data_IF_952266666089
#
_entry.id   IF_952266666089
#
_cell.length_a   1.000
_cell.length_b   1.000
_cell.length_c   1.000
_cell.angle_alpha   90.00
_cell.angle_beta   90.00
_cell.angle_gamma   90.00
#
_symmetry.space_group_name_H-M   'P 1'
#
loop_
_entity.id
_entity.type
_entity.pdbx_description
1 polymer ?
#
# COMPACT_ATOMS: atom_id res chain seq x y z
N UNK A 1 -9.97 38.49 -8.76
CA UNK A 1 -10.96 37.52 -8.98
C UNK A 1 -9.88 36.98 -10.35
N UNK A 2 -8.73 37.78 -11.07
CA UNK A 2 -8.27 36.91 -12.29
C UNK A 2 -7.20 35.36 -11.61
N UNK A 3 -6.74 35.29 -10.59
CA UNK A 3 -5.70 34.59 -9.76
C UNK A 3 -6.34 33.91 -9.00
N UNK A 4 -7.93 34.47 -7.91
CA UNK A 4 -8.51 33.50 -7.08
C UNK A 4 -8.72 32.36 -7.47
N UNK A 5 -9.51 32.32 -8.02
CA UNK A 5 -9.86 30.70 -8.51
C UNK A 5 -8.93 29.75 -8.99
N UNK A 6 -7.55 29.95 -9.34
CA UNK A 6 -6.39 29.25 -9.63
C UNK A 6 -5.58 29.07 -8.25
N UNK A 7 -5.49 30.07 -7.51
CA UNK A 7 -5.70 29.96 -5.72
C UNK A 7 -5.66 28.95 -5.26
N UNK A 8 -7.50 28.60 -5.55
CA UNK A 8 -8.26 27.91 -4.55
C UNK A 8 -7.97 26.67 -5.40
N UNK A 9 -7.83 26.43 -6.63
CA UNK A 9 -7.58 24.83 -7.00
C UNK A 9 -6.17 24.77 -6.60
N UNK A 10 -5.17 25.28 -6.75
CA UNK A 10 -3.57 25.49 -6.15
C UNK A 10 -4.15 24.58 -4.44
N UNK A 11 -4.46 25.39 -3.80
CA UNK A 11 -5.09 24.71 -2.62
C UNK A 11 -5.78 23.65 -2.26
N UNK A 12 -6.84 23.11 -3.18
CA UNK A 12 -7.04 21.72 -3.39
C UNK A 12 -5.92 20.79 -3.34
N UNK A 13 -5.62 20.75 -4.77
CA UNK A 13 -4.38 20.34 -5.13
C UNK A 13 -3.49 19.75 -3.90
N UNK A 14 -2.93 20.89 -2.93
CA UNK A 14 -1.77 20.88 -2.27
C UNK A 14 -2.89 20.00 -1.22
N UNK A 15 -3.83 19.83 -0.66
CA UNK A 15 -4.67 19.61 0.61
C UNK A 15 -4.39 18.13 0.42
N UNK A 16 -4.64 17.51 -1.34
CA UNK A 16 -4.42 15.96 -1.36
C UNK A 16 -2.61 15.86 -1.52
N UNK A 17 -2.23 16.48 -2.57
CA UNK A 17 -0.95 15.58 -2.56
C UNK A 17 -0.08 16.38 -1.54
N UNK A 18 0.19 16.80 -0.65
CA UNK A 18 1.30 17.42 0.36
C UNK A 18 0.90 16.02 1.82
N UNK A 19 -0.46 15.47 2.05
CA UNK A 19 -0.60 14.85 3.04
C UNK A 19 -0.01 13.78 3.62
N UNK A 20 0.57 12.96 2.38
CA UNK A 20 1.41 11.83 2.60
C UNK A 20 2.93 12.10 2.95
N UNK A 21 3.38 13.25 2.27
CA UNK A 21 4.70 13.09 2.50
C UNK A 21 5.02 13.89 4.11
N UNK A 22 3.52 14.93 3.99
CA UNK A 22 3.90 15.60 5.89
C UNK A 22 3.78 14.43 7.05
N UNK A 23 2.88 13.27 6.60
CA UNK A 23 2.59 12.60 7.56
C UNK A 23 3.88 11.56 7.57
N UNK A 24 4.33 11.44 6.23
CA UNK A 24 5.96 10.32 6.20
C UNK A 24 7.12 10.95 7.12
N UNK A 25 6.90 12.61 7.39
CA UNK A 25 8.05 13.52 7.90
C UNK A 25 7.74 13.51 9.23
N UNK A 26 6.70 12.90 9.75
CA UNK A 26 6.02 13.45 11.07
C UNK A 26 5.91 14.38 11.13
N UNK A 27 5.38 15.53 9.96
CA UNK A 27 4.67 16.60 9.93
C UNK A 27 3.24 16.82 10.85
N UNK A 28 2.19 15.97 10.20
CA UNK A 28 1.31 15.53 10.61
C UNK A 28 0.49 14.35 10.93
N UNK A 29 -0.26 14.33 12.07
CA UNK A 29 -0.81 12.77 11.96
C UNK A 29 -1.66 12.05 11.62
N UNK A 30 -2.07 10.77 10.90
CA UNK A 30 -2.41 10.66 9.79
C UNK A 30 -4.46 10.78 10.01
N UNK A 31 -4.92 11.04 10.79
CA UNK A 31 -5.71 11.50 11.14
C UNK A 31 -6.38 12.94 9.88
N UNK A 32 -4.88 13.80 10.27
CA UNK A 32 -4.86 15.70 9.60
C UNK A 32 -4.89 14.99 8.70
N UNK A 33 -3.99 13.86 7.67
CA UNK A 33 -3.69 13.95 6.77
C UNK A 33 -5.24 13.43 5.84
N UNK A 34 -5.72 12.24 6.39
CA UNK A 34 -6.87 12.20 5.67
C UNK A 34 -8.41 13.14 5.41
N UNK A 35 -7.93 14.04 6.47
CA UNK A 35 -9.15 15.21 6.81
C UNK A 35 -8.71 16.31 5.52
N UNK A 36 -7.49 16.55 5.60
CA UNK A 36 -7.14 17.07 4.29
C UNK A 36 -7.16 16.90 2.40
N UNK A 37 -7.52 15.10 2.20
CA UNK A 37 -7.84 14.65 1.46
C UNK A 37 -9.64 14.94 1.09
N UNK A 38 -10.08 14.58 2.27
CA UNK A 38 -11.79 14.79 2.27
C UNK A 38 -12.19 16.45 1.89
N UNK A 39 -11.27 17.74 2.51
CA UNK A 39 -11.37 18.76 2.26
C UNK A 39 -10.97 19.02 1.08
N UNK A 40 -9.68 18.76 0.38
CA UNK A 40 -9.09 18.68 -0.44
C UNK A 40 -10.34 18.82 -2.14
N UNK A 41 -11.25 17.49 -1.57
CA UNK A 41 -12.44 17.32 -2.81
C UNK A 41 -13.36 18.55 -2.56
N UNK A 42 -13.99 18.75 -1.45
CA UNK A 42 -14.62 19.78 -1.70
C UNK A 42 -14.13 21.26 -1.64
N UNK A 43 -12.52 21.63 -1.73
CA UNK A 43 -12.02 22.68 -2.55
C UNK A 43 -12.24 22.41 -3.87
N UNK A 44 -11.58 21.24 -4.36
CA UNK A 44 -11.67 21.04 -5.97
C UNK A 44 -12.70 21.41 -6.43
N UNK A 45 -14.08 20.67 -5.82
CA UNK A 45 -15.50 21.31 -6.40
C UNK A 45 -15.47 22.47 -6.56
N UNK A 46 -15.19 23.03 -5.34
CA UNK A 46 -15.38 24.61 -5.05
C UNK A 46 -14.63 25.33 -6.00
N UNK A 47 -13.46 25.17 -6.44
CA UNK A 47 -12.75 25.30 -7.51
C UNK A 47 -13.13 25.43 -8.84
N UNK A 48 -13.53 24.33 -8.97
CA UNK A 48 -15.21 24.33 -10.77
C UNK A 48 -16.04 25.11 -10.75
N UNK A 49 -16.52 25.24 -9.71
CA UNK A 49 -17.85 25.99 -9.71
C UNK A 49 -17.36 27.49 -10.06
N UNK A 50 -16.50 27.91 -8.73
CA UNK A 50 -16.04 28.84 -9.28
C UNK A 50 -15.41 29.42 -10.79
N UNK A 51 -14.81 28.75 -11.20
CA UNK A 51 -14.56 28.74 -12.78
C UNK A 51 -15.15 28.83 -13.54
N UNK A 52 -16.32 27.78 -13.03
CA UNK A 52 -17.80 27.50 -14.46
C UNK A 52 -18.06 29.51 -13.96
N UNK A 53 -18.75 30.02 -12.73
CA UNK A 53 -18.93 31.32 -12.46
C UNK A 53 -18.11 32.21 -13.16
N UNK A 54 -16.78 32.57 -13.13
CA UNK A 54 -16.13 33.12 -14.04
C UNK A 54 -15.98 33.38 -15.97
N UNK A 55 -16.21 31.95 -16.04
CA UNK A 55 -16.33 31.81 -17.58
C UNK A 55 -17.87 32.09 -18.07
N UNK A 56 -19.15 31.87 -17.29
CA UNK A 56 -20.26 32.46 -17.48
C UNK A 56 -20.28 34.19 -17.58
N UNK A 57 -19.82 34.20 -16.47
CA UNK A 57 -20.25 35.76 -15.85
C UNK A 57 -18.85 36.79 -15.96
N UNK A 58 -17.83 36.46 -16.39
CA UNK A 58 -16.53 37.60 -16.31
C UNK A 58 -15.37 36.92 -16.96
N UNK A 59 -15.93 37.10 -18.34
CA UNK A 59 -15.10 36.02 -19.44
C UNK A 59 -13.21 36.82 -19.67
N UNK A 60 -13.91 38.18 -19.44
CA UNK A 60 -12.88 39.13 -19.58
C UNK A 60 -11.31 39.22 -18.46
N UNK A 61 -12.00 38.15 -17.65
CA UNK A 61 -10.80 38.15 -16.62
C UNK A 61 -10.31 36.51 -16.22
N UNK A 62 -10.85 35.80 -17.45
CA UNK A 62 -10.11 34.15 -17.55
C UNK A 62 -9.40 34.44 -18.76
N UNK A 63 -7.89 33.73 -18.50
CA UNK A 63 -7.22 33.46 -19.66
C UNK A 63 -7.71 31.57 -19.77
N UNK A 64 -7.25 31.16 -20.77
CA UNK A 64 -6.84 29.71 -21.03
C UNK A 64 -6.54 28.61 -19.91
N UNK A 65 -5.04 29.58 -20.09
CA UNK A 65 -4.25 28.68 -19.01
C UNK A 65 -4.69 28.81 -17.77
N UNK A 66 -4.93 30.29 -17.16
CA UNK A 66 -5.59 29.69 -16.17
C UNK A 66 -6.59 28.81 -15.88
N UNK A 67 -7.67 28.87 -16.47
CA UNK A 67 -8.09 27.83 -16.50
C UNK A 67 -8.25 26.30 -16.72
N UNK A 68 -7.22 26.19 -17.71
CA UNK A 68 -6.75 24.47 -17.57
C UNK A 68 -6.16 24.10 -16.52
N UNK A 69 -4.96 24.92 -15.78
CA UNK A 69 -4.15 25.00 -14.54
C UNK A 69 -5.17 24.94 -13.70
N UNK A 70 -6.80 25.05 -13.65
CA UNK A 70 -7.16 25.16 -12.17
C UNK A 70 -8.27 24.10 -12.30
N UNK A 71 -8.71 23.51 -13.81
CA UNK A 71 -9.01 22.56 -14.14
C UNK A 71 -8.37 20.88 -13.71
N UNK A 72 -7.05 20.80 -14.38
CA UNK A 72 -5.71 19.95 -13.48
C UNK A 72 -6.01 20.06 -12.29
N UNK A 73 -5.53 20.99 -11.46
CA UNK A 73 -5.87 21.04 -9.99
C UNK A 73 -6.97 20.31 -9.39
N UNK A 74 -7.69 21.14 -9.33
CA UNK A 74 -9.07 20.58 -9.03
C UNK A 74 -9.72 19.30 -9.66
N UNK A 75 -8.97 18.40 -10.82
CA UNK A 75 -8.69 17.07 -11.41
C UNK A 75 -8.06 16.19 -10.54
N UNK A 76 -7.11 16.59 -10.11
CA UNK A 76 -6.38 15.67 -9.19
C UNK A 76 -6.73 15.55 -7.27
N UNK A 77 -7.47 16.80 -7.65
CA UNK A 77 -7.90 16.95 -5.49
C UNK A 77 -8.97 16.32 -5.73
N UNK A 78 -9.80 16.11 -6.93
CA UNK A 78 -10.93 15.33 -6.52
C UNK A 78 -11.02 13.47 -7.15
N UNK A 79 -9.96 13.28 -8.44
CA UNK A 79 -9.76 12.12 -8.78
C UNK A 79 -8.95 11.31 -7.70
N UNK A 80 -7.62 11.79 -7.03
CA UNK A 80 -7.10 10.68 -6.03
C UNK A 80 -7.66 10.25 -5.23
N UNK A 81 -8.59 11.40 -4.07
CA UNK A 81 -9.15 10.62 -3.67
C UNK A 81 -10.88 9.72 -3.85
N UNK A 82 -11.17 9.93 -4.62
CA UNK A 82 -12.33 9.07 -5.09
C UNK A 82 -11.75 8.02 -5.66
N UNK A 83 -10.62 7.70 -6.84
CA UNK A 83 -10.19 6.51 -6.83
C UNK A 83 -9.37 5.62 -5.34
N UNK A 84 -8.66 6.62 -4.95
CA UNK A 84 -8.66 5.46 -3.47
C UNK A 84 -9.46 5.09 -2.58
N UNK A 85 -10.74 5.78 -2.51
CA UNK A 85 -12.49 5.33 -2.00
C UNK A 85 -12.64 4.34 -2.56
N UNK A 86 -13.05 3.96 -4.13
CA UNK A 86 -13.40 3.06 -4.91
C UNK A 86 -12.89 1.83 -4.84
N UNK A 87 -10.94 2.20 -5.09
CA UNK A 87 -10.38 0.78 -4.63
C UNK A 87 -10.73 0.15 -2.92
N UNK A 88 -10.75 1.09 -2.20
CA UNK A 88 -11.11 0.52 -0.67
C UNK A 88 -12.53 0.08 -0.60
N UNK A 89 -13.53 0.20 -1.70
CA UNK A 89 -14.87 -0.30 -1.31
C UNK A 89 -14.74 -1.73 -2.70
N UNK A 90 -13.92 -1.88 -3.35
CA UNK A 90 -13.12 -3.18 -4.10
C UNK A 90 -12.59 -4.36 -3.43
N UNK A 91 -12.15 -3.63 -2.20
CA UNK A 91 -11.28 -5.18 -1.59
C UNK A 91 -11.95 -5.19 -0.23
N UNK A 92 -11.90 -6.82 0.04
CA UNK A 92 -11.89 -6.55 2.03
C UNK A 92 -11.23 -5.05 2.38
N UNK A 93 -11.88 -5.09 3.70
CA UNK A 93 -11.11 -4.35 4.64
C UNK A 93 -10.15 -4.95 6.11
N UNK A 94 -9.22 -5.84 5.23
CA UNK A 94 -8.23 -6.38 6.03
C UNK A 94 -6.97 -6.29 5.57
N UNK A 95 -6.01 -6.33 6.44
CA UNK A 95 -4.71 -5.85 6.68
C UNK A 95 -3.67 -7.12 6.52
N UNK A 96 -3.68 -8.38 7.07
CA UNK A 96 -3.00 -9.57 7.11
C UNK A 96 -3.58 -10.59 5.99
N UNK A 97 -2.43 -10.67 5.46
CA UNK A 97 -2.51 -11.59 4.25
C UNK A 97 -1.84 -13.02 4.38
N UNK A 98 -1.99 -14.12 4.37
CA UNK A 98 -0.86 -15.47 4.83
C UNK A 98 -1.28 -16.35 3.45
N UNK A 99 -0.53 -16.93 2.77
CA UNK A 99 -0.53 -18.37 1.67
C UNK A 99 -1.48 -19.50 2.38
N UNK A 100 -1.03 -19.62 3.91
CA UNK A 100 -1.44 -20.65 4.70
C UNK A 100 -2.46 -19.87 6.00
N UNK A 101 -3.44 -20.16 5.95
CA UNK A 101 -4.46 -19.68 6.74
C UNK A 101 -4.55 -20.39 7.86
N UNK A 102 -4.43 -21.32 8.01
CA UNK A 102 -4.09 -22.60 9.05
C UNK A 102 -2.95 -22.80 10.27
N UNK A 103 -2.28 -22.52 9.58
CA UNK A 103 -1.05 -22.07 10.57
C UNK A 103 0.09 -21.01 9.51
N UNK A 104 -0.72 -19.55 9.92
CA UNK A 104 0.15 -18.35 8.93
C UNK A 104 1.92 -18.81 9.31
N UNK A 105 2.61 -18.42 8.57
CA UNK A 105 4.18 -17.54 9.43
C UNK A 105 4.17 -16.78 10.46
N UNK A 106 4.80 -17.32 11.34
CA UNK A 106 5.40 -15.83 12.37
C UNK A 106 6.46 -14.64 12.24
N UNK A 107 6.10 -14.03 12.55
CA UNK A 107 6.96 -12.62 12.49
C UNK A 107 8.26 -13.18 13.71
N UNK A 108 9.06 -12.85 13.73
CA UNK A 108 10.18 -13.24 14.99
C UNK A 108 11.44 -12.20 15.08
N UNK A 109 11.88 -11.50 13.43
CA UNK A 109 12.90 -10.48 13.56
C UNK A 109 12.18 -9.21 13.35
N UNK A 110 11.09 -8.93 12.68
CA UNK A 110 10.49 -7.94 12.47
C UNK A 110 9.67 -7.53 13.98
N UNK A 111 9.63 -8.00 14.91
CA UNK A 111 8.54 -8.07 16.33
C UNK A 111 8.98 -6.78 16.76
N UNK A 112 10.56 -6.53 17.06
CA UNK A 112 11.30 -5.45 17.86
C UNK A 112 10.96 -4.31 17.01
N UNK A 113 10.98 -4.33 15.47
CA UNK A 113 10.75 -2.61 14.67
C UNK A 113 9.51 -2.45 14.79
N UNK A 114 8.73 -3.33 15.26
CA UNK A 114 6.99 -3.13 15.45
C UNK A 114 6.53 -2.48 16.95
N UNK A 115 7.64 -2.11 17.64
CA UNK A 115 7.35 -2.05 19.39
C UNK A 115 6.20 -0.61 18.97
N UNK A 116 5.88 0.15 18.09
CA UNK A 116 5.43 1.69 17.95
C UNK A 116 4.05 1.05 17.19
N UNK A 117 3.82 0.18 16.34
CA UNK A 117 2.93 -0.45 15.45
C UNK A 117 1.40 -0.33 15.79
N UNK A 118 0.48 0.24 15.33
CA UNK A 118 -1.05 0.39 15.97
C UNK A 118 -1.25 -1.27 15.69
N UNK A 119 -1.19 -1.68 14.47
CA UNK A 119 -1.63 -3.08 14.31
C UNK A 119 -0.77 -4.32 15.27
N UNK A 120 -1.52 -5.54 15.69
CA UNK A 120 -0.38 -6.07 16.46
C UNK A 120 0.19 -6.84 15.99
N UNK A 121 1.28 -7.20 16.35
CA UNK A 121 2.08 -8.57 15.33
C UNK A 121 1.20 -10.08 15.31
N UNK A 122 0.34 -10.59 16.56
CA UNK A 122 -0.56 -11.53 15.80
C UNK A 122 -1.59 -11.76 14.64
N UNK A 123 -1.56 -12.91 14.66
CA UNK A 123 -2.63 -12.86 13.37
C UNK A 123 -3.73 -12.53 14.03
N UNK A 124 -4.03 -11.84 13.19
CA UNK A 124 -5.61 -11.32 12.58
C UNK A 124 -6.88 -12.09 12.78
N UNK A 125 -6.22 -13.49 13.26
CA UNK A 125 -7.76 -14.37 13.06
C UNK A 125 -8.73 -14.89 11.71
N UNK A 126 -9.59 -15.81 12.05
CA UNK A 126 -10.18 -16.37 11.53
C UNK A 126 -11.49 -15.82 10.72
N UNK A 127 -11.82 -14.49 11.07
CA UNK A 127 -12.66 -13.33 10.33
C UNK A 127 -11.71 -12.92 9.42
N UNK A 128 -10.42 -12.32 9.41
CA UNK A 128 -10.03 -12.03 8.33
C UNK A 128 -9.66 -12.60 7.00
N UNK A 129 -9.54 -14.34 7.85
CA UNK A 129 -9.09 -15.36 7.16
C UNK A 129 -10.56 -15.76 6.04
N UNK A 130 -11.43 -15.55 6.69
CA UNK A 130 -12.56 -15.91 5.78
C UNK A 130 -12.85 -14.85 4.97
N UNK A 131 -12.61 -13.13 5.00
CA UNK A 131 -12.34 -12.72 3.96
C UNK A 131 -11.74 -12.99 2.80
N UNK A 132 -10.46 -13.31 3.28
CA UNK A 132 -9.08 -13.31 2.34
C UNK A 132 -9.66 -14.59 1.70
N UNK A 133 -10.07 -15.56 2.28
CA UNK A 133 -10.46 -16.70 1.19
C UNK A 133 -11.74 -16.50 0.31
N UNK A 134 -12.38 -15.05 0.68
CA UNK A 134 -12.99 -14.73 -0.01
C UNK A 134 -12.87 -14.10 -1.98
N UNK A 135 -12.17 -13.09 -1.24
CA UNK A 135 -10.78 -11.90 -1.78
C UNK A 135 -10.09 -12.44 -2.93
N UNK A 136 -9.34 -13.47 -2.15
CA UNK A 136 -8.03 -13.87 -2.97
C UNK A 136 -8.08 -15.29 -2.57
N UNK A 137 -8.72 -16.04 -3.35
CA UNK A 137 -8.97 -17.54 -3.33
C UNK A 137 -7.77 -18.15 -3.85
N UNK A 138 -6.79 -17.74 -4.90
CA UNK A 138 -5.70 -18.14 -5.59
C UNK A 138 -4.19 -18.09 -4.41
N UNK A 139 -4.08 -17.38 -3.09
CA UNK A 139 -3.25 -17.10 -3.02
C UNK A 139 -2.86 -17.95 -1.84
N UNK A 140 -2.06 -19.13 -1.87
CA UNK A 140 -2.14 -20.44 -1.09
C UNK A 140 -0.73 -21.07 -1.41
N UNK A 141 -0.35 -22.11 -0.21
CA UNK A 141 1.49 -22.44 0.26
C UNK A 141 1.82 -22.89 -1.54
N UNK A 142 2.69 -22.40 -1.93
CA UNK A 142 3.29 -22.69 -3.03
C UNK A 142 4.74 -23.61 -2.62
N UNK A 143 4.63 -24.79 -3.94
CA UNK A 143 5.53 -25.97 -4.02
C UNK A 143 6.54 -25.80 -4.92
N UNK A 144 7.78 -26.12 -4.29
CA UNK A 144 9.10 -25.87 -5.27
C UNK A 144 9.96 -27.12 -4.98
N UNK A 145 10.86 -27.71 -5.42
CA UNK A 145 11.89 -28.57 -6.04
C UNK A 145 13.23 -28.69 -5.14
N UNK A 146 13.65 -27.29 -5.43
CA UNK A 146 14.98 -26.71 -4.90
C UNK A 146 14.86 -26.96 -3.11
N UNK A 147 16.48 -26.86 -3.03
CA UNK A 147 16.41 -27.08 -1.77
C UNK A 147 16.19 -25.47 -0.92
N UNK A 148 15.98 -26.15 0.77
CA UNK A 148 15.79 -24.84 1.43
C UNK A 148 17.10 -24.02 1.09
N UNK A 149 18.18 -24.49 1.29
CA UNK A 149 19.39 -23.34 0.98
C UNK A 149 18.84 -22.48 -0.31
N UNK A 150 18.67 -23.10 -1.45
CA UNK A 150 18.43 -21.99 -2.82
C UNK A 150 17.22 -21.53 -2.60
N UNK A 151 16.21 -21.70 -1.96
CA UNK A 151 14.86 -21.31 -1.69
C UNK A 151 14.89 -19.67 -0.68
N UNK A 152 15.74 -20.11 0.04
CA UNK A 152 16.33 -19.20 1.11
C UNK A 152 17.09 -18.13 0.28
N UNK A 153 18.15 -18.41 -0.56
CA UNK A 153 18.94 -17.49 -1.40
C UNK A 153 18.10 -16.89 -2.53
N UNK A 154 17.23 -17.63 -3.31
CA UNK A 154 16.40 -17.15 -4.09
C UNK A 154 15.30 -16.25 -3.32
N UNK A 155 14.29 -16.22 -2.05
CA UNK A 155 13.92 -15.43 -1.92
C UNK A 155 14.54 -13.78 -1.31
N UNK A 156 15.48 -14.16 -0.42
CA UNK A 156 16.80 -13.13 -0.34
C UNK A 156 17.30 -11.94 -1.45
N UNK A 157 17.61 -12.53 -2.25
CA UNK A 157 17.67 -11.90 -4.11
C UNK A 157 16.08 -11.43 -4.14
N UNK A 158 15.28 -11.87 -4.08
CA UNK A 158 14.27 -11.58 -4.78
C UNK A 158 13.22 -10.63 -4.10
N UNK A 159 13.47 -10.47 -3.04
CA UNK A 159 13.42 -8.88 -1.68
C UNK A 159 14.18 -7.85 -2.40
N UNK A 160 15.55 -8.45 -2.72
CA UNK A 160 16.69 -7.04 -2.77
C UNK A 160 15.91 -6.37 -4.29
N UNK A 161 15.29 -7.33 -5.35
CA UNK A 161 15.08 -6.93 -6.53
C UNK A 161 13.62 -6.04 -6.76
N UNK A 162 13.08 -6.85 -5.55
CA UNK A 162 11.82 -5.96 -5.72
C UNK A 162 12.77 -4.46 -4.42
N UNK A 163 13.48 -3.98 -4.02
CA UNK A 163 13.91 -2.84 -3.47
C UNK A 163 13.07 -2.73 -2.05
N UNK A 164 12.49 -3.95 -1.35
CA UNK A 164 12.18 -4.10 0.13
C UNK A 164 14.09 -3.99 1.00
N UNK A 165 13.59 -4.05 2.33
CA UNK A 165 14.21 -3.87 3.58
C UNK A 165 14.60 -5.20 3.98
N UNK A 166 15.68 -6.33 3.60
CA UNK A 166 15.90 -7.25 4.13
C UNK A 166 15.94 -6.84 5.48
N UNK A 167 15.18 -7.85 6.42
CA UNK A 167 15.19 -7.75 8.16
C UNK A 167 16.27 -8.68 8.30
N UNK A 168 15.68 -10.67 8.20
CA UNK A 168 16.37 -11.44 8.55
C UNK A 168 16.14 -12.40 7.40
N UNK A 169 17.66 -13.37 7.25
CA UNK A 169 17.57 -14.33 6.07
C UNK A 169 17.95 -15.46 7.21
N UNK A 170 17.43 -16.65 7.71
CA UNK A 170 17.87 -17.45 8.42
C UNK A 170 17.36 -19.14 7.54
N UNK A 171 18.52 -19.57 7.15
CA UNK A 171 18.92 -20.67 6.60
C UNK A 171 18.36 -21.79 7.23
N UNK A 172 18.72 -21.57 8.50
CA UNK A 172 18.61 -23.02 9.07
C UNK A 172 17.05 -23.07 9.95
N UNK A 173 16.49 -22.23 10.17
CA UNK A 173 14.97 -22.32 10.14
C UNK A 173 13.99 -22.34 8.63
N UNK A 174 14.57 -21.80 7.90
CA UNK A 174 13.82 -21.36 6.30
C UNK A 174 13.21 -20.38 6.47
N UNK A 175 13.81 -19.44 7.00
CA UNK A 175 12.80 -17.86 7.34
C UNK A 175 13.35 -16.65 6.70
N UNK A 176 12.74 -16.09 5.90
CA UNK A 176 13.46 -14.87 5.42
C UNK A 176 12.55 -13.55 6.25
N UNK A 177 12.57 -12.94 6.01
CA UNK A 177 11.86 -11.58 6.43
C UNK A 177 12.28 -10.14 6.19
N UNK A 178 11.17 -9.39 5.57
CA UNK A 178 11.24 -8.07 5.25
C UNK A 178 10.62 -7.06 5.29
N UNK A 179 10.58 -5.98 5.18
CA UNK A 179 10.03 -4.69 5.45
C UNK A 179 9.96 -4.08 3.89
N UNK A 180 8.78 -3.88 3.46
CA UNK A 180 8.35 -2.67 1.96
C UNK A 180 7.76 -1.38 3.09
N UNK A 181 8.23 -0.47 2.18
CA UNK A 181 7.65 0.50 2.72
C UNK A 181 7.04 1.49 1.75
N UNK A 182 6.22 2.35 1.57
CA UNK A 182 5.16 2.71 0.70
C UNK A 182 6.12 4.20 0.39
N UNK A 183 5.81 4.70 -0.85
CA UNK A 183 7.08 5.53 -1.32
C UNK A 183 6.52 6.94 -0.79
N UNK A 184 5.19 7.41 -0.68
CA UNK A 184 4.42 8.52 -0.58
C UNK A 184 3.72 9.11 0.88
N UNK A 185 3.23 8.06 1.77
CA UNK A 185 3.29 7.96 2.91
C UNK A 185 4.13 7.64 3.96
N UNK A 186 4.83 6.28 3.53
CA UNK A 186 6.35 6.05 4.53
C UNK A 186 5.53 4.62 4.85
N UNK A 187 4.06 4.15 4.97
CA UNK A 187 3.58 2.99 5.23
C UNK A 187 4.54 1.72 5.38
N UNK A 188 4.75 1.39 6.61
CA UNK A 188 5.36 -0.17 6.52
C UNK A 188 4.49 -1.09 6.50
N UNK A 189 4.95 -2.01 6.04
CA UNK A 189 4.36 -3.19 5.82
C UNK A 189 5.09 -4.58 5.89
N UNK A 190 4.89 -5.25 6.81
CA UNK A 190 6.06 -6.77 6.98
C UNK A 190 6.00 -7.91 6.30
N UNK A 191 6.51 -8.27 5.75
CA UNK A 191 6.58 -9.53 5.26
C UNK A 191 7.33 -10.87 5.56
N UNK A 192 6.93 -11.89 5.82
CA UNK A 192 8.15 -13.13 6.49
C UNK A 192 7.46 -14.29 5.35
N UNK A 193 8.55 -14.72 4.90
CA UNK A 193 8.05 -16.42 4.47
C UNK A 193 9.01 -17.44 4.82
N UNK A 194 8.11 -18.18 4.90
CA UNK A 194 8.45 -19.55 5.77
C UNK A 194 8.56 -20.71 4.72
N UNK A 195 9.92 -21.64 4.97
CA UNK A 195 10.03 -22.65 3.91
C UNK A 195 10.36 -23.72 4.90
N UNK A 196 9.49 -24.69 4.54
CA UNK A 196 8.79 -26.22 5.21
C UNK A 196 9.55 -27.25 4.34
N UNK A 197 10.65 -28.23 4.56
CA UNK A 197 10.56 -29.33 4.11
C UNK A 197 9.00 -30.12 4.05
N UNK A 198 8.96 -30.75 3.26
CA UNK A 198 7.07 -31.48 2.97
C UNK A 198 7.86 -32.60 1.92
N UNK A 199 8.63 -33.85 2.68
CA UNK A 199 8.69 -34.78 2.03
C UNK A 199 9.68 -34.49 0.88
N UNK A 200 9.35 -34.70 -1.03
CA UNK A 200 9.94 -34.57 -1.82
C UNK A 200 9.97 -32.89 -2.40
N UNK A 201 9.44 -32.33 -2.07
CA UNK A 201 9.30 -30.88 -2.25
C UNK A 201 9.12 -29.86 -1.07
N UNK A 202 9.57 -28.48 -1.60
CA UNK A 202 9.54 -27.80 -0.63
C UNK A 202 8.04 -26.73 -0.51
N UNK A 203 7.78 -26.82 0.79
CA UNK A 203 6.47 -25.57 0.77
C UNK A 203 6.97 -24.38 1.25
N UNK A 204 6.27 -23.36 0.19
CA UNK A 204 7.08 -21.78 0.85
C UNK A 204 5.59 -21.46 1.30
N UNK A 205 5.48 -20.78 2.14
CA UNK A 205 4.74 -19.86 2.44
C UNK A 205 4.71 -18.66 3.04
N UNK A 206 3.97 -17.17 2.42
CA UNK A 206 4.25 -16.23 2.74
C UNK A 206 2.67 -15.56 3.32
N UNK A 207 3.36 -14.47 4.08
CA UNK A 207 2.49 -13.47 5.34
C UNK A 207 3.63 -12.35 4.86
N UNK A 208 2.20 -11.60 5.03
CA UNK A 208 2.58 -9.99 4.39
C UNK A 208 1.42 -9.23 5.56
N UNK A 209 1.76 -8.26 6.12
CA UNK A 209 1.51 -7.52 7.01
C UNK A 209 1.32 -6.05 6.98
N UNK A 210 0.48 -5.22 7.23
CA UNK A 210 0.57 -3.80 7.50
C UNK A 210 0.69 -3.54 8.98
N UNK A 211 1.66 -2.43 9.44
CA UNK A 211 1.82 -1.68 10.83
C UNK A 211 0.47 -1.18 11.29
N UNK A 212 0.24 -0.85 10.37
CA UNK A 212 -1.09 0.52 10.67
C UNK A 212 -2.14 0.46 9.32
N UNK A 213 -3.54 0.74 10.21
CA UNK A 213 -4.93 0.63 9.07
C UNK A 213 -5.91 -0.42 9.11
N UNK A 214 -6.90 -0.36 9.35
CA UNK A 214 -7.97 -1.19 9.17
C UNK A 214 -7.59 -1.91 7.54
N UNK A 215 -7.64 -1.64 6.88
CA UNK A 215 -7.54 -1.88 4.92
C UNK A 215 -6.31 -1.45 4.67
N UNK A 216 -5.69 -2.60 4.09
CA UNK A 216 -4.34 -2.34 3.38
C UNK A 216 -4.50 -1.66 1.73
N UNK A 217 -5.86 -1.52 1.16
CA UNK A 217 -6.50 -1.53 0.00
C UNK A 217 -6.07 -2.71 -0.67
N UNK A 218 -5.73 -3.63 -0.76
CA UNK A 218 -5.25 -4.84 -0.95
C UNK A 218 -4.03 -5.13 -1.64
N UNK A 219 -2.85 -3.77 -0.63
CA UNK A 219 -1.99 -4.32 -0.87
C UNK A 219 -0.76 -5.10 -0.19
N UNK A 220 -0.83 -5.74 0.60
CA UNK A 220 -0.22 -6.76 1.08
C UNK A 220 -0.68 -8.35 0.39
N UNK A 221 -1.88 -8.60 -0.27
CA UNK A 221 -1.97 -9.70 -1.89
C UNK A 221 -1.05 -9.20 -2.68
N UNK A 222 -0.92 -8.44 -3.35
CA UNK A 222 -0.26 -7.60 -4.38
C UNK A 222 1.64 -7.98 -4.02
N UNK A 223 1.24 -7.24 -2.64
CA UNK A 223 3.14 -8.31 -2.08
C UNK A 223 3.60 -9.22 -2.60
N UNK A 224 2.51 -10.50 -1.98
CA UNK A 224 2.62 -11.65 -2.01
C UNK A 224 2.65 -11.61 -3.28
N UNK A 225 1.73 -11.27 -4.37
CA UNK A 225 1.95 -11.56 -5.53
C UNK A 225 3.49 -11.14 -5.82
N UNK A 226 3.79 -10.33 -6.16
CA UNK A 226 4.83 -9.91 -6.52
C UNK A 226 6.29 -10.37 -6.05
N UNK A 227 6.04 -10.78 -4.64
CA UNK A 227 7.30 -11.89 -4.83
C UNK A 227 7.20 -13.16 -4.90
N UNK A 228 6.15 -13.08 -5.24
CA UNK A 228 5.94 -14.65 -6.01
C UNK A 228 6.29 -15.18 -7.25
N UNK A 229 5.88 -13.99 -8.23
CA UNK A 229 6.23 -13.66 -9.42
C UNK A 229 7.84 -13.54 -9.55
N UNK A 230 8.37 -12.71 -8.72
CA UNK A 230 10.54 -12.22 -8.82
C UNK A 230 10.78 -13.93 -8.22
N UNK A 231 10.47 -14.52 -7.32
CA UNK A 231 10.96 -15.56 -7.00
C UNK A 231 10.92 -16.32 -7.54
N UNK A 232 9.60 -16.94 -8.84
CA UNK A 232 9.54 -17.83 -9.92
C UNK A 232 10.83 -17.33 -10.73
N UNK A 233 10.98 -16.50 -10.76
CA UNK A 233 11.64 -15.88 -12.09
C UNK A 233 13.23 -15.93 -11.80
N UNK A 234 13.65 -15.81 -10.47
CA UNK A 234 15.00 -16.25 -9.99
C UNK A 234 15.34 -17.99 -9.70
N UNK A 235 14.08 -18.19 -9.24
CA UNK A 235 14.50 -19.88 -8.80
C UNK A 235 14.84 -20.52 -10.52
N UNK A 236 14.38 -20.11 -11.37
CA UNK A 236 14.47 -20.64 -13.03
C UNK A 236 15.71 -20.32 -13.54
N UNK A 237 16.54 -19.17 -12.67
CA UNK A 237 17.74 -18.90 -13.11
C UNK A 237 19.01 -20.01 -12.81
#
# INVERSE_FOLDING_TARGET
MKHLVTLVGLIAFLMVVLPGPLYKFNIVELGTAFAGFRLGVYVGGAALALLLVQVLFMRKTVSLASAVITVIFAAVAIAMPLNMMNTAKSVPPIHDISTDLINPPEFVAVVPLRADAPNPVAYAGEETAAQQRKAYPELKPLEYNQTQLELVAATTKAIENLGWELVNSDVNNGIVEATDTTTWFGFKDDVVVRINDKGSKRVVDIRSKSRIGKSDLGKNAQRIKALIDELNAVVVQ
#
